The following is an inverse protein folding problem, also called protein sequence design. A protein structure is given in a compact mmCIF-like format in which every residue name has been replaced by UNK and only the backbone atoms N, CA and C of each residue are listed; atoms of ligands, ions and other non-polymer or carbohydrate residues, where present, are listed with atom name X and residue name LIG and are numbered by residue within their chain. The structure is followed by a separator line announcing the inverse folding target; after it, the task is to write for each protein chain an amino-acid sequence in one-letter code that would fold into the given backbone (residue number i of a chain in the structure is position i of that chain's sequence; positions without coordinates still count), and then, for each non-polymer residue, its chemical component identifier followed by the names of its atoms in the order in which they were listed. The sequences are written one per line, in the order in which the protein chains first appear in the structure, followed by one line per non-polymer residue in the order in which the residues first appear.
data_IF_395062581490
#
_entry.id   IF_395062581490
#
_cell.length_a   1.000
_cell.length_b   1.000
_cell.length_c   1.000
_cell.angle_alpha   90.00
_cell.angle_beta   90.00
_cell.angle_gamma   90.00
#
_symmetry.space_group_name_H-M   'P 1'
#
loop_
_entity.id
_entity.type
_entity.pdbx_description
1 polymer ?
#
# COMPACT_ATOMS: atom_id res chain seq x y z
N UNK A 1 -2.95 -2.68 33.38
CA UNK A 1 -2.80 -3.50 32.03
C UNK A 1 -2.02 -3.16 30.71
N UNK A 2 -0.85 -3.75 30.61
CA UNK A 2 0.05 -3.46 29.95
C UNK A 2 -0.49 -4.50 28.29
N UNK A 3 -0.43 -3.59 27.45
CA UNK A 3 -0.68 -4.26 25.99
C UNK A 3 0.13 -5.18 25.53
N UNK A 4 -0.17 -6.41 25.33
CA UNK A 4 0.59 -7.62 24.86
C UNK A 4 1.62 -7.38 23.98
N UNK A 5 1.78 -6.39 23.38
CA UNK A 5 2.50 -6.33 21.79
C UNK A 5 3.26 -4.67 22.44
N UNK A 6 4.22 -4.45 21.52
CA UNK A 6 5.44 -3.25 20.72
C UNK A 6 4.65 -2.26 20.41
N UNK A 7 4.90 -1.11 20.30
CA UNK A 7 4.73 0.23 19.01
C UNK A 7 5.75 -0.37 18.03
N UNK A 8 5.18 -0.78 17.08
CA UNK A 8 6.10 -0.65 15.72
C UNK A 8 6.44 1.04 14.83
N UNK A 9 8.20 1.10 14.92
CA UNK A 9 8.86 2.19 14.79
C UNK A 9 8.80 2.59 13.30
N UNK A 10 8.93 3.97 12.81
CA UNK A 10 9.03 3.89 11.72
C UNK A 10 10.51 4.25 11.20
N UNK A 11 11.48 3.05 10.60
CA UNK A 11 12.74 3.06 10.64
C UNK A 11 13.27 5.33 10.13
N UNK A 12 12.28 5.76 9.37
CA UNK A 12 13.26 6.92 8.73
C UNK A 12 12.86 7.83 9.56
N UNK A 13 11.68 7.59 10.62
CA UNK A 13 11.49 8.56 11.32
C UNK A 13 11.92 8.40 13.24
N UNK A 14 12.41 7.12 13.29
CA UNK A 14 11.99 6.47 14.93
C UNK A 14 11.26 7.19 15.56
N UNK A 15 10.01 7.73 14.97
CA UNK A 15 8.57 7.69 15.80
C UNK A 15 7.54 6.42 15.40
N UNK A 16 6.99 6.36 16.52
CA UNK A 16 5.71 5.24 16.29
C UNK A 16 5.09 5.13 14.77
N UNK A 17 4.98 4.02 14.20
CA UNK A 17 4.61 4.27 12.78
C UNK A 17 2.94 4.28 12.46
N UNK A 18 2.89 5.08 11.99
CA UNK A 18 1.62 5.42 11.74
C UNK A 18 0.64 5.04 10.22
N UNK A 19 -0.60 4.14 10.61
CA UNK A 19 -0.53 3.54 9.82
C UNK A 19 -2.18 3.58 9.77
N UNK A 20 -2.93 4.18 9.06
CA UNK A 20 -4.27 4.93 9.20
C UNK A 20 -5.23 3.58 8.16
N UNK A 21 -6.19 2.89 9.10
CA UNK A 21 -7.35 2.34 8.63
C UNK A 21 -6.57 1.40 7.79
N UNK A 22 -5.52 0.47 8.57
CA UNK A 22 -4.98 -0.70 7.82
C UNK A 22 -6.55 -2.11 7.40
N UNK A 23 -6.50 -2.04 6.01
CA UNK A 23 -7.29 -2.92 5.68
C UNK A 23 -6.98 -4.42 5.61
N UNK A 24 -5.85 -4.53 5.40
CA UNK A 24 -5.33 -5.78 4.91
C UNK A 24 -3.84 -6.25 5.34
N UNK A 25 -3.05 -7.09 5.46
CA UNK A 25 -1.71 -7.41 5.62
C UNK A 25 -1.53 -8.66 4.98
N UNK A 26 -0.67 -8.23 3.42
CA UNK A 26 -0.06 -9.38 2.73
C UNK A 26 1.64 -9.49 3.12
N UNK A 27 1.44 -10.75 3.79
CA UNK A 27 3.06 -11.27 3.98
C UNK A 27 3.79 -11.15 2.30
N UNK A 28 5.17 -11.09 2.32
CA UNK A 28 5.88 -11.04 1.02
C UNK A 28 6.39 -12.34 0.83
N UNK A 29 6.50 -12.90 -0.44
CA UNK A 29 6.46 -14.00 -1.08
C UNK A 29 7.93 -14.96 -1.22
N UNK A 30 9.01 -14.09 -0.26
CA UNK A 30 9.97 -14.81 -0.50
C UNK A 30 10.14 -15.59 1.26
N UNK A 31 11.93 -16.32 1.68
CA UNK A 31 11.90 -17.73 2.21
C UNK A 31 12.64 -17.13 3.12
N UNK A 32 12.71 -15.67 3.38
CA UNK A 32 13.81 -15.05 4.11
C UNK A 32 13.41 -14.87 5.95
N UNK A 33 12.30 -14.89 5.85
CA UNK A 33 11.92 -15.08 7.53
C UNK A 33 12.49 -16.06 8.38
N UNK A 34 11.98 -16.00 9.35
CA UNK A 34 12.62 -16.78 10.30
C UNK A 34 12.03 -18.43 10.52
N UNK A 35 10.89 -18.54 9.50
CA UNK A 35 10.10 -19.52 9.73
C UNK A 35 9.91 -19.88 8.15
N UNK A 36 11.10 -19.90 7.48
CA UNK A 36 11.56 -19.79 5.86
C UNK A 36 10.11 -19.51 4.87
N UNK A 37 9.53 -18.45 5.82
CA UNK A 37 8.81 -17.49 4.93
C UNK A 37 8.39 -16.33 4.76
N UNK A 38 7.78 -15.39 4.01
CA UNK A 38 8.25 -14.36 3.74
C UNK A 38 8.34 -13.04 5.29
N UNK A 39 9.78 -12.70 5.05
CA UNK A 39 9.94 -11.82 5.86
C UNK A 39 9.27 -10.72 6.18
N UNK A 40 8.67 -9.95 5.21
CA UNK A 40 7.83 -8.23 5.50
C UNK A 40 6.30 -8.72 5.23
N UNK A 41 5.83 -7.90 6.22
CA UNK A 41 4.52 -7.44 5.66
C UNK A 41 4.02 -6.20 5.25
N UNK A 42 3.25 -6.63 4.17
CA UNK A 42 2.86 -5.48 3.44
C UNK A 42 1.27 -4.78 4.27
N UNK A 43 1.24 -4.13 4.60
CA UNK A 43 -0.20 -3.23 5.89
C UNK A 43 -0.18 -2.61 4.21
N UNK A 44 -2.06 -2.35 3.86
CA UNK A 44 -2.48 -2.09 2.70
C UNK A 44 -3.41 -0.73 4.10
N UNK A 45 -3.24 0.46 4.36
CA UNK A 45 -3.44 1.78 4.64
C UNK A 45 -4.40 2.48 3.80
N UNK A 46 -5.79 1.94 3.49
CA UNK A 46 -6.90 2.53 3.21
C UNK A 46 -7.51 4.08 3.29
N UNK A 47 -7.02 4.19 4.51
CA UNK A 47 -7.52 5.19 5.52
C UNK A 47 -7.21 6.38 4.57
N UNK A 48 -8.22 7.74 4.68
CA UNK A 48 -8.25 8.78 4.07
C UNK A 48 -7.62 9.75 5.70
N UNK A 49 -6.54 9.97 5.96
CA UNK A 49 -6.41 10.22 7.12
C UNK A 49 -4.73 11.39 7.43
N UNK A 50 -3.77 10.88 5.89
CA UNK A 50 -2.27 11.56 6.58
C UNK A 50 -2.67 12.64 5.79
N UNK A 51 -2.46 13.82 6.43
CA UNK A 51 -2.18 15.07 5.68
C UNK A 51 -0.64 15.51 5.90
N UNK A 52 0.17 15.29 5.05
CA UNK A 52 1.89 15.72 5.30
C UNK A 52 1.74 17.24 4.89
N UNK A 53 1.25 18.07 4.29
CA UNK A 53 0.83 19.74 3.72
C UNK A 53 -0.20 19.89 3.29
N UNK A 54 -0.40 21.04 3.52
CA UNK A 54 -1.75 21.79 2.64
C UNK A 54 -2.01 21.67 1.18
N UNK A 55 -0.95 21.11 -0.02
CA UNK A 55 -0.63 21.22 -1.24
C UNK A 55 -1.43 19.74 -1.24
N UNK A 56 -1.11 18.19 -0.67
CA UNK A 56 -1.35 17.18 -0.86
C UNK A 56 -2.31 16.41 0.01
N UNK A 57 -3.18 16.66 0.03
CA UNK A 57 -4.47 16.36 1.13
C UNK A 57 -4.78 14.84 1.07
N UNK A 58 -4.54 14.48 2.53
CA UNK A 58 -5.38 12.45 2.44
C UNK A 58 -4.46 11.38 1.40
N UNK A 59 -3.80 10.80 2.22
CA UNK A 59 -3.04 10.06 1.40
C UNK A 59 -3.23 8.63 2.00
N UNK A 60 -3.48 7.88 0.94
CA UNK A 60 -3.25 5.79 1.34
C UNK A 60 -2.19 5.57 1.31
N UNK A 61 -1.57 4.58 1.62
CA UNK A 61 -0.05 4.47 2.06
C UNK A 61 -0.04 2.93 2.15
N UNK A 62 1.20 2.51 1.34
CA UNK A 62 1.60 0.76 2.09
C UNK A 62 2.34 0.74 2.79
N UNK A 63 2.62 0.64 3.56
CA UNK A 63 3.63 0.72 4.34
C UNK A 63 4.47 -1.10 4.78
N UNK A 64 5.73 -0.82 4.88
CA UNK A 64 6.44 -2.25 4.33
C UNK A 64 7.10 -2.57 5.58
N UNK A 65 6.38 -3.93 6.16
CA UNK A 65 7.14 -3.71 7.92
C UNK A 65 8.35 -4.90 7.87
N UNK A 66 9.41 -5.07 8.14
CA UNK A 66 10.41 -5.24 8.18
C UNK A 66 10.21 -6.79 9.89
N UNK A 67 9.23 -7.80 9.82
CA UNK A 67 9.14 -8.42 11.17
C UNK A 67 10.55 -9.16 11.56
N UNK A 68 11.52 -9.25 10.74
CA UNK A 68 13.13 -9.72 11.30
C UNK A 68 13.81 -8.36 11.71
N UNK A 69 13.56 -7.30 11.26
CA UNK A 69 14.35 -5.97 11.94
C UNK A 69 14.60 -6.32 13.62
N UNK A 70 15.71 -5.51 14.06
CA UNK A 70 16.74 -6.05 15.23
C UNK A 70 16.73 -4.40 15.44
N UNK A 71 16.19 -4.28 17.23
CA UNK A 71 16.07 -5.05 17.92
C UNK A 71 14.48 -5.43 18.10
N UNK A 72 14.01 -5.11 17.28
CA UNK A 72 12.03 -5.40 16.78
C UNK A 72 11.98 -5.06 15.84
N UNK A 73 10.48 -5.48 15.10
CA UNK A 73 10.19 -5.32 13.62
C UNK A 73 9.61 -3.54 13.60
N UNK A 74 9.97 -3.49 12.30
CA UNK A 74 10.36 -1.71 11.81
C UNK A 74 9.34 -1.83 10.82
N UNK A 75 8.70 -0.36 10.47
CA UNK A 75 8.02 0.09 9.28
C UNK A 75 9.47 0.79 8.26
N UNK A 76 9.98 -0.20 7.01
CA UNK A 76 11.57 0.14 6.57
C UNK A 76 11.07 1.11 5.27
N UNK A 77 9.69 1.27 5.58
CA UNK A 77 9.41 1.93 3.85
C UNK A 77 7.56 2.18 3.80
N UNK A 78 7.53 3.61 3.23
CA UNK A 78 6.04 3.77 2.99
C UNK A 78 5.81 4.03 1.51
N UNK A 79 4.68 3.48 0.73
CA UNK A 79 4.77 4.28 -0.55
C UNK A 79 3.18 4.95 -0.62
N UNK A 80 3.41 6.17 -1.30
CA UNK A 80 2.16 6.91 -0.93
C UNK A 80 1.60 6.97 -1.96
N UNK A 81 0.31 6.78 -1.95
CA UNK A 81 -0.81 7.20 -2.91
C UNK A 81 -1.33 8.87 -2.49
N UNK A 82 -0.74 9.60 -3.23
CA UNK A 82 -1.81 11.11 -3.13
C UNK A 82 -3.09 11.31 -3.84
N UNK A 83 -4.02 11.64 -3.14
CA UNK A 83 -5.26 11.80 -4.16
C UNK A 83 -5.04 12.27 -5.77
N UNK A 84 -5.73 11.62 -6.79
CA UNK A 84 -6.61 11.44 -7.00
C UNK A 84 -6.14 9.44 -6.81
N UNK A 85 -4.98 9.14 -6.42
CA UNK A 85 -4.61 7.67 -6.67
C UNK A 85 -4.90 7.16 -5.43
N UNK A 86 -5.02 5.65 -5.14
CA UNK A 86 -5.17 5.02 -4.43
C UNK A 86 -5.17 3.58 -3.96
N UNK A 87 -4.67 2.80 -2.97
CA UNK A 87 -4.45 1.71 -2.34
C UNK A 87 -5.08 1.18 -1.69
N UNK A 88 -6.53 0.34 -2.50
CA UNK A 88 -7.85 0.38 -1.53
C UNK A 88 -7.91 -1.22 -0.86
N UNK A 89 -7.98 -1.82 -1.51
CA UNK A 89 -8.36 -3.62 -1.12
C UNK A 89 -7.20 -4.59 -0.72
N UNK A 90 -6.28 -4.41 -1.92
CA UNK A 90 -5.42 -5.56 -1.63
C UNK A 90 -3.86 -5.68 -2.19
N UNK A 91 -3.22 -6.16 -2.04
CA UNK A 91 -1.90 -6.85 -2.74
C UNK A 91 -1.24 -7.87 -3.06
N UNK A 92 -1.07 -8.32 -3.95
CA UNK A 92 -0.77 -9.43 -4.45
C UNK A 92 0.49 -9.47 -5.11
N UNK A 93 1.41 -11.15 -5.27
CA UNK A 93 2.98 -11.20 -6.00
C UNK A 93 2.68 -11.78 -7.23
N UNK A 94 3.49 -11.77 -7.89
CA UNK A 94 4.01 -12.61 -9.03
C UNK A 94 4.40 -14.51 -7.64
N UNK A 95 3.84 -15.62 -8.52
CA UNK A 95 4.11 -16.63 -8.13
C UNK A 95 5.67 -17.04 -8.29
N UNK A 96 5.97 -16.43 -9.63
CA UNK A 96 7.77 -16.53 -9.32
C UNK A 96 8.37 -15.83 -9.29
N UNK A 97 9.82 -15.39 -8.90
CA UNK A 97 10.39 -14.51 -8.95
C UNK A 97 11.10 -13.84 -10.37
N UNK A 98 11.36 -12.85 -10.40
CA UNK A 98 12.23 -12.29 -11.44
C UNK A 98 13.93 -13.08 -11.43
N UNK A 99 14.13 -13.19 -12.77
CA UNK A 99 15.81 -13.44 -12.88
C UNK A 99 16.82 -12.28 -11.95
N UNK A 100 16.24 -11.15 -10.93
CA UNK A 100 17.19 -10.72 -10.13
C UNK A 100 16.75 -10.65 -8.72
N UNK A 101 16.02 -11.99 -8.58
CA UNK A 101 15.55 -12.41 -7.25
C UNK A 101 14.29 -11.51 -6.89
N UNK A 102 13.90 -10.51 -7.21
CA UNK A 102 12.83 -9.62 -7.14
C UNK A 102 10.81 -10.85 -7.47
N UNK A 103 10.10 -9.87 -7.05
CA UNK A 103 8.71 -9.98 -6.94
C UNK A 103 8.18 -8.95 -8.06
N UNK A 104 6.76 -8.98 -9.15
CA UNK A 104 6.14 -8.21 -9.46
C UNK A 104 5.38 -8.16 -8.27
N UNK A 105 4.66 -6.96 -7.88
CA UNK A 105 3.40 -6.66 -6.89
C UNK A 105 2.45 -6.19 -7.43
N UNK A 106 1.77 -6.69 -7.53
CA UNK A 106 0.35 -5.75 -8.24
C UNK A 106 -0.67 -5.02 -7.02
N UNK A 107 -1.31 -4.05 -7.17
CA UNK A 107 -1.67 -2.78 -6.21
C UNK A 107 -2.89 -2.52 -6.59
N UNK A 108 -4.40 -2.73 -5.43
CA UNK A 108 -5.55 -2.53 -6.39
C UNK A 108 -5.64 -0.83 -6.26
N UNK A 109 -6.04 -0.22 -7.61
CA UNK A 109 -6.67 1.18 -7.46
C UNK A 109 -7.78 1.41 -7.70
N UNK A 110 -8.83 1.48 -6.62
CA UNK A 110 -9.98 1.68 -6.65
C UNK A 110 -10.69 2.92 -7.43
N UNK A 111 -10.24 3.65 -6.97
CA UNK A 111 -10.80 5.29 -7.44
C UNK A 111 -10.65 5.47 -8.72
N UNK A 112 -9.53 4.55 -9.22
CA UNK A 112 -8.55 5.06 -10.72
C UNK A 112 -9.06 3.96 -11.93
N UNK A 113 -9.69 2.96 -11.14
CA UNK A 113 -9.77 1.45 -11.85
C UNK A 113 -8.16 1.30 -12.23
N UNK A 114 -7.70 1.33 -11.71
CA UNK A 114 -6.14 0.87 -11.93
C UNK A 114 -5.79 -0.35 -11.35
N UNK A 115 -4.77 -1.25 -11.79
CA UNK A 115 -4.05 -2.09 -11.18
C UNK A 115 -2.40 -1.51 -11.08
N UNK A 116 -1.66 -0.84 -9.83
CA UNK A 116 -0.59 -0.33 -10.02
C UNK A 116 0.43 -1.78 -9.82
N UNK A 117 1.58 -1.98 -10.85
CA UNK A 117 2.70 -2.19 -11.02
C UNK A 117 4.11 -1.70 -10.11
N UNK A 118 4.72 -2.94 -9.22
CA UNK A 118 5.35 -2.43 -8.34
C UNK A 118 6.53 -3.61 -8.51
N UNK A 119 8.14 -3.28 -8.34
CA UNK A 119 8.89 -4.52 -8.39
C UNK A 119 9.24 -4.68 -6.66
N UNK A 120 8.98 -5.81 -5.97
CA UNK A 120 9.36 -5.91 -4.77
C UNK A 120 10.68 -6.57 -4.67
N UNK A 121 11.83 -6.70 -3.91
CA UNK A 121 13.07 -6.75 -3.81
C UNK A 121 13.35 -6.79 -2.16
N UNK A 122 13.67 -8.22 -1.73
CA UNK A 122 13.34 -8.47 -0.05
C UNK A 122 14.89 -8.09 -0.51
N UNK A 123 15.67 -8.12 -0.88
CA UNK A 123 17.68 -7.75 -0.98
C UNK A 123 17.42 -6.38 -0.78
N UNK A 124 16.78 -4.84 -1.05
CA UNK A 124 16.84 -3.75 -0.57
C UNK A 124 16.43 -3.13 0.47
N UNK A 125 17.22 -2.24 0.83
CA UNK A 125 16.69 -1.30 1.95
C UNK A 125 15.49 -1.13 1.97
N UNK A 126 14.79 -0.44 0.64
CA UNK A 126 13.04 -0.08 0.58
C UNK A 126 13.03 -0.94 -0.49
N UNK A 127 12.21 -2.37 -0.03
CA UNK A 127 11.95 -3.37 -1.07
C UNK A 127 10.82 -3.00 -1.91
N UNK A 128 9.95 -1.50 -2.08
CA UNK A 128 9.17 -1.75 -2.93
C UNK A 128 9.85 -0.47 -4.08
N UNK A 129 9.85 -0.70 -5.16
CA UNK A 129 10.13 0.25 -6.19
C UNK A 129 9.05 0.46 -7.79
N UNK A 130 8.75 1.78 -8.22
CA UNK A 130 9.34 2.75 -7.43
C UNK A 130 9.21 3.42 -6.44
N UNK A 131 9.44 3.44 -5.26
CA UNK A 131 8.90 4.10 -4.22
C UNK A 131 8.81 5.75 -4.09
N UNK A 132 8.16 6.75 -3.38
CA UNK A 132 7.77 7.89 -3.23
C UNK A 132 7.85 8.71 -2.00
N UNK A 133 7.69 9.76 -1.61
CA UNK A 133 7.91 10.46 -0.67
C UNK A 133 6.51 11.37 -0.89
N UNK A 134 6.07 11.84 0.32
CA UNK A 134 4.49 12.19 0.52
C UNK A 134 3.91 13.10 0.21
N UNK A 135 5.25 13.80 -0.75
CA UNK A 135 4.71 15.14 -1.81
C UNK A 135 4.98 14.96 -3.26
N UNK A 136 5.51 13.90 -3.40
CA UNK A 136 6.06 13.68 -4.75
C UNK A 136 5.10 12.68 -5.43
N UNK A 137 5.14 12.42 -7.09
CA UNK A 137 4.02 11.97 -7.34
C UNK A 137 4.37 10.42 -7.11
N UNK A 138 3.39 9.49 -7.33
CA UNK A 138 3.45 7.68 -7.69
C UNK A 138 4.05 7.73 -9.08
N UNK A 139 4.97 6.95 -9.52
CA UNK A 139 6.17 6.85 -10.45
C UNK A 139 5.29 5.45 -11.15
N UNK A 140 4.80 4.51 -10.02
CA UNK A 140 4.27 3.61 -10.83
C UNK A 140 3.61 3.28 -12.14
N UNK A 141 4.13 2.36 -12.88
CA UNK A 141 3.34 1.55 -14.09
C UNK A 141 2.46 0.85 -13.42
N UNK A 142 1.09 0.70 -14.58
CA UNK A 142 -0.11 0.57 -14.11
C UNK A 142 -0.76 -0.50 -15.03
N UNK A 143 -2.09 -1.15 -15.17
CA UNK A 143 -3.08 -1.89 -16.25
C UNK A 143 -4.13 -1.32 -15.76
N UNK A 144 -4.44 -0.33 -16.70
CA UNK A 144 -5.41 0.58 -17.02
C UNK A 144 -7.04 -0.82 -16.99
N UNK A 145 -7.97 -0.71 -15.81
CA UNK A 145 -9.00 -1.94 -15.91
C UNK A 145 -10.26 -1.04 -16.42
N UNK A 146 -10.77 0.13 -16.45
CA UNK A 146 -11.42 0.64 -16.72
C UNK A 146 -12.79 0.37 -17.66
N UNK A 147 -12.06 -0.20 -18.69
CA UNK A 147 -13.13 -0.98 -19.53
C UNK A 147 -14.15 -2.27 -18.78
N UNK A 148 -13.64 -2.70 -17.94
CA UNK A 148 -14.32 -3.64 -16.98
C UNK A 148 -14.88 -3.14 -15.81
N UNK A 149 -15.32 -1.87 -15.68
CA UNK A 149 -16.14 -1.10 -14.88
C UNK A 149 -17.08 -0.37 -15.47
N UNK A 150 -18.35 -0.71 -14.72
CA UNK A 150 -19.24 -0.45 -14.66
C UNK A 150 -19.56 1.22 -14.29
N UNK A 151 -18.43 1.78 -13.26
CA UNK A 151 -18.70 2.97 -12.86
C UNK A 151 -16.93 3.39 -13.55
N UNK A 152 -17.25 5.22 -13.92
CA UNK A 152 -16.31 5.96 -14.17
C UNK A 152 -15.72 6.21 -13.20
N UNK A 153 -14.01 6.06 -13.17
CA UNK A 153 -13.23 7.28 -11.72
C UNK A 153 -13.71 7.73 -11.40
N UNK A 154 -13.79 8.40 -10.09
CA UNK A 154 -14.31 8.41 -9.60
C UNK A 154 -13.51 9.33 -8.11
N UNK A 155 -12.59 9.90 -7.82
CA UNK A 155 -12.49 10.75 -6.54
C UNK A 155 -13.55 10.70 -4.85
N UNK A 156 -14.45 10.42 -5.75
CA UNK A 156 -15.96 10.32 -4.48
C UNK A 156 -16.24 9.24 -4.35
N UNK A 157 -16.10 7.61 -4.93
CA UNK A 157 -16.63 6.53 -4.94
C UNK A 157 -17.08 6.09 -3.79
N UNK A 158 -17.07 6.75 -2.40
CA UNK A 158 -17.83 6.51 -1.53
C UNK A 158 -18.81 7.64 -0.82
N UNK A 159 -19.04 8.30 -1.59
CA UNK A 159 -20.52 9.16 -1.72
C UNK A 159 -21.56 8.40 -2.03
N UNK A 160 -22.68 8.92 -1.53
CA UNK A 160 -23.83 8.69 -2.55
C UNK A 160 -23.94 10.04 -3.14
N UNK A 161 -24.05 9.45 -4.80
CA UNK A 161 -24.27 10.57 -5.62
C UNK A 161 -25.99 10.66 -5.37
N UNK A 162 -25.89 11.88 -5.01
CA UNK A 162 -26.83 12.72 -4.74
C UNK A 162 -27.68 12.69 -5.94
N UNK A 163 -28.60 11.93 -6.61
CA UNK A 163 -28.74 12.12 -8.26
C UNK A 163 -29.31 10.72 -8.67
N UNK A 164 -28.62 9.79 -8.22
CA UNK A 164 -29.38 8.20 -8.76
C UNK A 164 -30.45 7.79 -8.08
N UNK A 165 -31.49 8.57 -9.01
CA UNK A 165 -33.15 8.55 -8.24
C UNK A 165 -32.93 6.81 -8.89
N UNK A 166 -33.38 6.05 -7.16
CA UNK A 166 -34.09 5.07 -7.38
C UNK A 166 -35.14 4.64 -8.14
N UNK A 167 -34.69 4.56 -9.78
CA UNK A 167 -35.61 4.75 -11.38
C UNK A 167 -35.45 3.41 -11.86
N UNK A 168 -36.93 2.31 -11.43
CA UNK A 168 -37.22 1.10 -11.97
C UNK A 168 -36.70 1.29 -13.63
N UNK A 169 -36.11 0.09 -13.81
CA UNK A 169 -36.66 -1.60 -14.66
C UNK A 169 -35.79 -2.09 -14.29
#
# INVERSE_FOLDING_TARGET
MTPAGKLIVDAATNLPAVAPLTVDFVRSPDDSGADGKGRFLIAVNSGFGLTFNSKRKAQQTLSVIDTEARPEPQVVQNVYFPTPNSANIGVTFSAEKDADASFTMFVAGGFENRVWIFKFNPNEKQPISPGNQPDTDLKAGFIDVSAFSDYAPSPYYNRKISGLSDGNR
#
